data_IF_888974756691
#
_entry.id   IF_888974756691
#
_cell.length_a   1.000
_cell.length_b   1.000
_cell.length_c   1.000
_cell.angle_alpha   90.00
_cell.angle_beta   90.00
_cell.angle_gamma   90.00
#
_symmetry.space_group_name_H-M   'P 1'
#
loop_
_entity.id
_entity.type
_entity.pdbx_description
1 polymer ?
#
# COMPACT_ATOMS: atom_id res chain seq x y z
N UNK A 1 -2.57 12.82 57.06
CA UNK A 1 -1.75 12.68 55.90
C UNK A 1 -3.10 12.37 55.04
N UNK A 2 -4.04 12.62 54.90
CA UNK A 2 -5.17 13.12 53.58
C UNK A 2 -5.26 14.05 52.87
N UNK A 3 -4.56 15.33 53.31
CA UNK A 3 -4.78 16.63 52.53
C UNK A 3 -3.52 16.83 51.60
N UNK A 4 -2.51 15.60 51.73
CA UNK A 4 -1.45 16.57 50.98
C UNK A 4 -1.41 15.28 49.90
N UNK A 5 -2.01 13.73 50.21
CA UNK A 5 -2.38 12.81 49.87
C UNK A 5 -3.43 13.52 48.04
N UNK A 6 -4.32 14.24 48.33
CA UNK A 6 -5.79 14.88 47.53
C UNK A 6 -4.85 15.67 47.05
N UNK A 7 -3.54 16.80 47.44
CA UNK A 7 -3.19 17.71 45.61
C UNK A 7 -2.34 17.58 45.29
N UNK A 8 -1.48 16.05 45.90
CA UNK A 8 -0.65 15.35 44.66
C UNK A 8 -1.45 14.65 43.81
N UNK A 9 -2.61 14.19 43.90
CA UNK A 9 -3.76 13.56 43.22
C UNK A 9 -4.17 14.34 42.31
N UNK A 10 -5.22 15.79 42.38
CA UNK A 10 -5.60 16.72 41.61
C UNK A 10 -4.67 17.25 40.60
N UNK A 11 -3.35 17.56 41.23
CA UNK A 11 -2.39 18.08 40.49
C UNK A 11 -1.65 17.04 39.47
N UNK A 12 -1.61 16.02 39.44
CA UNK A 12 -1.35 14.91 39.15
C UNK A 12 -2.31 14.54 37.72
N UNK A 13 -3.70 14.57 38.23
CA UNK A 13 -4.78 14.39 37.19
C UNK A 13 -4.66 15.44 36.41
N UNK A 14 -4.87 16.95 36.47
CA UNK A 14 -4.76 18.03 35.79
C UNK A 14 -3.44 18.02 34.94
N UNK A 15 -1.74 17.27 35.10
CA UNK A 15 -1.22 17.08 34.53
C UNK A 15 -1.56 15.77 33.21
N UNK A 16 -2.28 14.50 33.29
CA UNK A 16 -2.53 14.11 32.97
C UNK A 16 -3.29 14.50 31.35
N UNK A 17 -4.87 15.49 32.38
CA UNK A 17 -5.24 16.44 31.32
C UNK A 17 -4.82 16.64 30.18
N UNK A 18 -3.77 17.83 30.89
CA UNK A 18 -3.18 18.51 29.79
C UNK A 18 -2.36 18.22 28.44
N UNK A 19 -1.55 16.73 29.01
CA UNK A 19 -0.84 15.71 28.58
C UNK A 19 -1.32 15.10 26.93
N UNK A 20 -2.78 14.94 27.49
CA UNK A 20 -4.05 14.01 26.52
C UNK A 20 -4.60 15.04 25.82
N UNK A 21 -4.75 16.79 25.89
CA UNK A 21 -5.12 17.63 25.21
C UNK A 21 -3.72 18.03 24.46
N UNK A 22 -2.49 18.00 24.41
CA UNK A 22 -1.50 18.51 23.87
C UNK A 22 -1.47 17.36 22.79
N UNK A 23 -1.62 16.09 23.11
CA UNK A 23 -1.13 14.79 22.53
C UNK A 23 -2.73 14.89 21.27
N UNK A 24 -3.73 15.66 21.93
CA UNK A 24 -4.88 15.52 20.60
C UNK A 24 -4.83 16.66 19.75
N UNK A 25 -3.85 17.45 20.26
CA UNK A 25 -4.13 18.93 19.42
C UNK A 25 -2.96 18.62 18.13
N UNK A 26 -1.53 17.99 18.90
CA UNK A 26 -0.66 17.39 18.21
C UNK A 26 -1.26 16.56 16.77
N UNK A 27 -1.91 15.19 17.28
CA UNK A 27 -2.60 14.60 16.50
C UNK A 27 -3.79 15.51 15.31
N UNK A 28 -4.47 16.41 15.85
CA UNK A 28 -4.95 17.16 14.57
C UNK A 28 -4.33 17.67 13.60
N UNK A 29 -3.60 18.90 14.60
CA UNK A 29 -2.55 19.33 13.60
C UNK A 29 -1.92 18.07 12.44
N UNK A 30 -1.05 17.54 12.75
CA UNK A 30 -0.79 16.86 12.10
C UNK A 30 -1.53 15.67 10.99
N UNK A 31 -2.84 15.47 11.46
CA UNK A 31 -3.87 15.27 10.38
C UNK A 31 -3.78 16.09 9.61
N UNK A 32 -4.02 17.77 9.99
CA UNK A 32 -4.23 18.73 9.41
C UNK A 32 -3.39 18.99 8.17
N UNK A 33 -2.50 19.06 8.69
CA UNK A 33 -0.93 19.19 7.71
C UNK A 33 -0.87 17.90 6.66
N UNK A 34 -0.96 16.72 6.78
CA UNK A 34 -0.91 15.76 5.99
C UNK A 34 -2.01 15.73 5.15
N UNK A 35 -3.21 16.29 5.66
CA UNK A 35 -4.75 15.98 4.94
C UNK A 35 -4.55 17.33 3.67
N UNK A 36 -4.37 18.20 4.53
CA UNK A 36 -4.74 19.52 3.75
C UNK A 36 -2.88 20.30 2.86
N UNK A 37 -2.44 20.42 3.79
CA UNK A 37 -0.46 20.88 3.47
C UNK A 37 0.00 20.20 2.62
N UNK A 38 -0.04 18.96 3.00
CA UNK A 38 1.47 17.90 1.85
C UNK A 38 1.19 17.50 0.88
N UNK A 39 -0.52 17.40 0.40
CA UNK A 39 -1.39 17.65 -1.03
C UNK A 39 -0.98 18.70 -1.98
N UNK A 40 -1.17 20.04 -1.40
CA UNK A 40 -0.96 21.35 -1.86
C UNK A 40 0.33 21.88 -1.88
N UNK A 41 1.16 21.40 -1.47
CA UNK A 41 2.49 21.62 -1.68
C UNK A 41 3.23 20.88 -2.69
N UNK A 42 3.05 19.65 -2.94
CA UNK A 42 3.19 18.66 -4.15
C UNK A 42 3.58 18.88 -5.36
N UNK A 43 4.64 18.76 -5.45
CA UNK A 43 4.72 19.19 -7.10
C UNK A 43 3.84 18.02 -8.43
N UNK A 44 3.66 16.52 -7.59
CA UNK A 44 3.08 15.98 -8.43
C UNK A 44 1.52 16.68 -8.93
N UNK A 45 1.03 17.59 -7.75
CA UNK A 45 -0.53 18.42 -8.79
C UNK A 45 0.09 19.04 -10.24
N UNK A 46 0.58 19.28 -10.18
CA UNK A 46 1.18 19.82 -11.71
C UNK A 46 1.00 19.37 -12.89
N UNK A 47 0.96 17.91 -12.38
CA UNK A 47 0.61 16.78 -13.65
C UNK A 47 -0.71 16.35 -14.00
N UNK A 48 -0.91 16.67 -15.26
CA UNK A 48 -2.16 16.27 -15.65
C UNK A 48 -2.94 14.85 -15.16
N UNK A 49 -4.24 15.02 -14.81
CA UNK A 49 -5.18 13.98 -13.89
C UNK A 49 -6.75 14.47 -14.15
N UNK A 50 -7.53 13.32 -13.38
CA UNK A 50 -8.57 13.36 -13.06
C UNK A 50 -8.93 14.07 -11.78
N UNK A 51 -9.93 15.17 -12.19
CA UNK A 51 -10.29 16.22 -10.35
C UNK A 51 -10.66 15.18 -9.82
N UNK A 52 -10.10 15.52 -8.45
CA UNK A 52 -10.79 15.22 -6.84
C UNK A 52 -12.32 14.82 -7.04
N UNK A 53 -13.10 13.62 -7.01
CA UNK A 53 -14.33 13.42 -6.90
C UNK A 53 -15.02 13.18 -5.57
N UNK A 54 -13.94 13.29 -4.51
CA UNK A 54 -14.12 13.42 -3.11
C UNK A 54 -13.68 13.69 -2.11
N UNK A 55 -13.66 14.16 -1.19
CA UNK A 55 -12.86 14.78 -0.09
C UNK A 55 -12.09 14.11 0.26
N UNK A 56 -12.56 12.58 0.90
CA UNK A 56 -11.92 11.36 1.89
C UNK A 56 -11.34 10.40 0.95
N UNK A 57 -12.68 9.89 0.02
CA UNK A 57 -11.67 8.53 -0.82
C UNK A 57 -10.76 9.33 -2.70
N UNK A 58 -10.94 10.42 -2.45
CA UNK A 58 -10.49 11.23 -3.47
C UNK A 58 -11.34 10.62 -4.81
N UNK A 59 -10.46 10.03 -5.98
CA UNK A 59 -10.73 9.23 -7.17
C UNK A 59 -10.60 7.29 -7.04
N UNK A 60 -10.23 7.48 -5.43
CA UNK A 60 -10.20 5.70 -5.44
C UNK A 60 -11.86 5.23 -5.71
N UNK A 61 -13.04 5.77 -5.30
CA UNK A 61 -14.36 5.39 -5.46
C UNK A 61 -14.64 4.58 -7.07
N UNK A 62 -14.02 5.67 -7.70
CA UNK A 62 -14.14 5.14 -9.24
C UNK A 62 -13.68 3.88 -9.76
N UNK A 63 -12.52 4.06 -9.26
CA UNK A 63 -11.30 2.78 -9.24
C UNK A 63 -12.00 1.48 -8.90
N UNK A 64 -12.82 1.64 -7.60
CA UNK A 64 -13.18 0.50 -7.08
C UNK A 64 -14.65 -0.21 -7.43
N UNK A 65 -15.25 1.12 -7.94
CA UNK A 65 -16.60 0.52 -8.86
C UNK A 65 -16.64 0.52 -9.78
N UNK A 66 -15.46 0.71 -10.96
CA UNK A 66 -15.04 0.29 -12.00
C UNK A 66 -14.72 -1.51 -12.27
N UNK A 67 -14.71 -1.83 -13.49
CA UNK A 67 -13.75 -3.01 -13.83
C UNK A 67 -11.95 -2.97 -13.61
N UNK A 68 -11.42 -3.87 -12.92
CA UNK A 68 -9.86 -4.02 -12.93
C UNK A 68 -9.51 -2.95 -14.08
N UNK A 69 -8.85 -2.39 -13.82
CA UNK A 69 -8.09 -1.45 -14.85
C UNK A 69 -8.34 -0.18 -15.59
N UNK A 70 -10.13 -0.50 -15.72
CA UNK A 70 -10.86 0.27 -16.45
C UNK A 70 -10.65 1.71 -16.75
N UNK A 71 -11.00 2.55 -15.22
CA UNK A 71 -10.84 3.53 -14.78
C UNK A 71 -9.11 4.21 -15.41
N UNK A 72 -8.13 3.45 -15.00
CA UNK A 72 -6.84 3.90 -16.05
C UNK A 72 -6.48 3.41 -17.26
N UNK A 73 -7.13 2.90 -17.98
CA UNK A 73 -7.51 2.82 -19.39
C UNK A 73 -8.20 4.41 -19.86
N UNK A 74 -9.29 4.13 -19.58
CA UNK A 74 -10.06 6.08 -19.62
C UNK A 74 -9.20 7.10 -19.69
N UNK A 75 -8.46 7.03 -18.12
CA UNK A 75 -7.54 8.03 -17.65
C UNK A 75 -5.88 7.75 -18.37
N UNK A 76 -5.90 7.00 -18.79
CA UNK A 76 -4.53 7.10 -19.75
C UNK A 76 -5.03 7.65 -21.37
N UNK A 77 -6.06 7.27 -22.11
CA UNK A 77 -6.72 8.20 -23.17
C UNK A 77 -7.03 9.77 -23.28
N UNK A 78 -7.55 9.97 -22.16
CA UNK A 78 -7.73 11.05 -21.88
C UNK A 78 -6.52 11.81 -21.28
N UNK A 79 -5.64 11.84 -20.12
CA UNK A 79 -4.29 12.56 -19.77
C UNK A 79 -3.08 11.82 -20.17
N UNK A 80 -2.85 10.91 -20.97
CA UNK A 80 -2.13 10.38 -21.46
C UNK A 80 -1.37 9.26 -20.60
N UNK A 81 0.22 8.65 -21.13
CA UNK A 81 0.93 7.32 -20.44
C UNK A 81 0.99 8.06 -18.84
N UNK A 82 1.45 9.48 -18.60
CA UNK A 82 1.52 9.86 -17.28
C UNK A 82 0.73 10.57 -16.86
N UNK A 83 0.19 10.47 -15.60
CA UNK A 83 -0.91 11.59 -15.34
C UNK A 83 -0.91 11.37 -13.48
N UNK A 84 -1.67 12.37 -12.65
CA UNK A 84 -2.12 12.00 -11.84
C UNK A 84 -3.24 11.45 -11.22
N UNK A 85 -3.69 10.99 -9.78
CA UNK A 85 -4.94 11.00 -9.46
C UNK A 85 -4.91 10.98 -7.83
N UNK A 86 -6.00 11.39 -7.05
CA UNK A 86 -6.16 11.74 -5.87
C UNK A 86 -6.06 10.71 -4.96
N UNK A 87 -5.76 9.72 -4.46
CA UNK A 87 -6.04 8.56 -3.39
C UNK A 87 -6.83 8.88 -2.19
N UNK A 88 -7.00 7.93 -1.05
CA UNK A 88 -7.71 8.56 0.32
C UNK A 88 -6.49 9.47 0.82
N UNK A 89 -7.53 10.25 1.77
CA UNK A 89 -6.80 11.35 2.33
C UNK A 89 -5.73 12.43 1.42
N UNK A 90 -6.80 12.58 0.71
CA UNK A 90 -6.06 13.86 -0.38
C UNK A 90 -4.65 13.25 -1.29
N UNK A 91 -4.08 12.23 -0.81
CA UNK A 91 -3.14 12.01 -1.09
C UNK A 91 -2.85 11.54 -2.66
N UNK A 92 -1.96 12.65 -3.62
CA UNK A 92 -1.23 12.33 -4.68
C UNK A 92 -0.86 11.05 -5.48
N UNK A 93 -1.39 9.96 -6.04
CA UNK A 93 -0.63 9.36 -6.74
C UNK A 93 -0.02 9.48 -8.10
N UNK A 94 1.43 9.10 -8.24
CA UNK A 94 1.66 9.05 -9.82
C UNK A 94 1.26 7.61 -10.53
N UNK A 95 0.86 7.81 -11.75
CA UNK A 95 0.63 6.66 -12.63
C UNK A 95 1.21 6.76 -13.98
N UNK A 96 2.08 5.71 -14.34
CA UNK A 96 3.07 5.74 -15.39
C UNK A 96 2.66 4.52 -16.00
N UNK A 97 2.64 5.21 -17.61
CA UNK A 97 2.95 3.43 -18.60
C UNK A 97 4.52 3.92 -19.52
N UNK A 98 4.86 4.25 -19.14
CA UNK A 98 6.46 5.19 -19.86
C UNK A 98 7.02 3.62 -20.17
N UNK A 99 7.93 3.19 -19.98
CA UNK A 99 8.21 2.05 -19.85
C UNK A 99 9.54 2.02 -19.66
N UNK A 100 10.71 3.62 -19.52
CA UNK A 100 11.88 3.98 -19.26
C UNK A 100 11.74 4.17 -17.98
N UNK A 101 10.21 4.97 -17.77
CA UNK A 101 9.85 5.36 -16.01
C UNK A 101 9.95 4.07 -14.99
N UNK A 102 9.06 3.50 -15.71
CA UNK A 102 8.82 1.78 -15.14
C UNK A 102 10.12 0.93 -14.92
N UNK A 103 10.80 0.82 -16.11
CA UNK A 103 12.41 0.21 -15.74
C UNK A 103 13.62 0.69 -14.46
N UNK A 104 12.83 2.08 -14.60
CA UNK A 104 13.77 3.10 -13.45
C UNK A 104 13.41 2.59 -11.91
N UNK A 105 12.18 2.63 -11.93
CA UNK A 105 11.50 2.64 -10.70
C UNK A 105 11.98 0.88 -10.01
N UNK A 106 11.76 0.26 -11.27
CA UNK A 106 11.77 -1.24 -10.80
C UNK A 106 13.44 -1.45 -10.47
N UNK A 107 14.33 -0.91 -11.20
CA UNK A 107 15.50 -1.12 -10.83
C UNK A 107 16.13 -0.54 -9.52
N UNK A 108 15.32 0.67 -9.06
CA UNK A 108 15.60 1.34 -8.04
C UNK A 108 15.02 1.17 -6.84
N UNK A 109 14.94 -0.19 -6.53
CA UNK A 109 13.83 -0.60 -5.39
C UNK A 109 14.12 -0.27 -4.09
N UNK A 110 15.55 0.06 -4.35
CA UNK A 110 16.04 0.54 -2.37
C UNK A 110 15.60 1.72 -2.19
N UNK A 111 15.27 2.91 -3.01
CA UNK A 111 14.62 4.29 -3.33
C UNK A 111 13.06 4.34 -3.50
N UNK A 112 12.19 3.03 -4.01
CA UNK A 112 11.05 3.51 -4.46
C UNK A 112 10.89 2.03 -3.54
N UNK A 113 10.39 2.11 -2.20
CA UNK A 113 10.12 1.17 -1.41
C UNK A 113 8.26 0.51 -1.25
N UNK A 114 7.81 -0.17 -1.43
CA UNK A 114 6.43 -0.43 -1.22
C UNK A 114 6.10 0.47 -0.27
N UNK A 115 4.93 1.13 -0.18
CA UNK A 115 4.16 1.35 0.56
C UNK A 115 3.57 0.82 2.30
N UNK A 116 3.78 1.13 3.06
CA UNK A 116 3.41 0.47 4.33
C UNK A 116 2.50 -0.50 4.50
N UNK A 117 1.20 0.52 3.97
CA UNK A 117 0.06 -0.35 3.94
C UNK A 117 -0.27 -1.14 3.38
N UNK A 118 0.69 -1.30 1.73
CA UNK A 118 0.07 -2.44 0.83
C UNK A 118 1.60 -3.71 1.63
N UNK A 119 2.65 -3.41 2.38
CA UNK A 119 3.34 -4.41 2.76
C UNK A 119 2.58 -4.82 4.27
N UNK A 120 2.05 -4.09 5.59
CA UNK A 120 1.01 -4.80 6.81
C UNK A 120 -0.11 -5.56 5.58
N UNK A 121 -0.59 -5.48 4.84
CA UNK A 121 -1.35 -5.99 4.07
C UNK A 121 -1.44 -7.58 3.92
N UNK A 122 0.39 -7.47 2.71
CA UNK A 122 0.55 -8.72 2.87
C UNK A 122 1.33 -9.90 3.78
N UNK A 123 1.78 -8.72 4.58
CA UNK A 123 1.72 -9.43 6.01
C UNK A 123 1.22 -9.89 6.76
N UNK A 124 -0.16 -9.84 6.53
CA UNK A 124 -1.18 -10.02 7.31
C UNK A 124 -1.94 -11.02 6.76
N UNK A 125 -1.90 -11.25 5.29
CA UNK A 125 -2.45 -12.54 4.25
C UNK A 125 -2.06 -13.34 4.26
N UNK A 126 -0.04 -13.30 3.88
CA UNK A 126 0.46 -14.18 3.94
C UNK A 126 1.82 -14.42 4.81
N UNK A 127 1.99 -13.61 6.10
CA UNK A 127 3.18 -13.43 6.32
C UNK A 127 4.42 -12.64 6.12
N UNK A 128 5.21 -12.67 6.63
CA UNK A 128 6.70 -11.71 6.93
C UNK A 128 7.99 -12.88 5.88
N UNK A 129 7.10 -13.14 4.84
CA UNK A 129 8.07 -14.08 3.72
C UNK A 129 8.14 -13.39 2.91
N UNK A 130 8.30 -13.71 1.46
CA UNK A 130 9.13 -13.17 0.42
C UNK A 130 8.17 -12.31 -0.05
N UNK A 131 7.08 -12.07 -0.21
CA UNK A 131 6.36 -10.99 -0.43
C UNK A 131 6.43 -9.84 0.13
N UNK A 132 6.85 -9.59 1.60
CA UNK A 132 6.48 -8.77 2.75
C UNK A 132 7.96 -7.94 2.67
N UNK A 133 9.58 -9.43 2.30
CA UNK A 133 11.18 -8.66 2.39
C UNK A 133 11.07 -7.58 1.17
N UNK A 134 12.22 -6.99 1.42
CA UNK A 134 12.61 -5.83 0.86
C UNK A 134 14.42 -5.89 0.65
N UNK A 135 14.74 -5.27 -0.34
CA UNK A 135 16.34 -5.02 -0.69
C UNK A 135 17.16 -6.94 -0.08
N UNK A 136 17.88 -6.38 0.18
CA UNK A 136 18.44 -7.82 0.50
C UNK A 136 17.80 -9.26 0.98
N UNK A 137 17.31 -8.64 1.90
CA UNK A 137 16.55 -9.75 2.59
C UNK A 137 15.65 -10.50 1.71
N UNK A 138 14.55 -9.93 0.70
CA UNK A 138 13.72 -10.33 -0.66
C UNK A 138 14.86 -10.90 -1.27
N UNK A 139 16.22 -10.13 -1.75
CA UNK A 139 17.36 -11.19 -2.67
C UNK A 139 17.95 -12.47 -1.98
N UNK A 140 18.23 -12.55 -0.81
CA UNK A 140 18.23 -13.76 0.03
C UNK A 140 17.41 -14.95 -0.06
N UNK A 141 16.01 -14.54 0.17
CA UNK A 141 14.59 -15.09 0.42
C UNK A 141 14.87 -15.99 -1.06
N UNK A 142 15.04 -14.88 -2.14
CA UNK A 142 14.54 -15.51 -3.67
C UNK A 142 15.58 -16.30 -3.80
N UNK A 143 16.97 -15.99 -3.28
CA UNK A 143 18.15 -17.42 -4.14
C UNK A 143 17.82 -18.50 -3.38
N UNK A 144 17.54 -18.56 -2.00
CA UNK A 144 16.47 -19.88 -1.63
C UNK A 144 15.92 -20.47 -2.13
N UNK A 145 14.74 -19.86 -2.62
CA UNK A 145 13.64 -19.89 -3.38
C UNK A 145 13.53 -20.54 -4.65
N UNK A 146 14.27 -19.56 -5.49
CA UNK A 146 14.28 -19.75 -6.81
C UNK A 146 14.64 -21.38 -7.96
N UNK A 147 15.52 -22.21 -6.69
CA UNK A 147 16.21 -23.37 -7.71
C UNK A 147 14.43 -24.09 -7.42
N UNK A 148 13.50 -24.47 -6.02
CA UNK A 148 12.77 -25.07 -6.88
C UNK A 148 11.48 -24.83 -8.00
N UNK A 149 12.02 -23.77 -8.50
CA UNK A 149 11.49 -23.26 -9.90
C UNK A 149 12.58 -23.42 -11.20
N UNK A 150 13.09 -24.70 -10.86
CA UNK A 150 14.15 -25.11 -11.96
C UNK A 150 13.34 -25.67 -13.18
N UNK A 151 13.55 -25.72 -14.33
CA UNK A 151 12.80 -26.21 -15.58
C UNK A 151 12.90 -27.42 -15.50
N UNK A 152 13.75 -28.28 -14.95
CA UNK A 152 13.90 -29.98 -14.43
C UNK A 152 12.31 -29.95 -13.20
N UNK A 153 12.21 -29.21 -12.13
CA UNK A 153 11.32 -29.27 -11.49
C UNK A 153 9.66 -29.07 -11.75
N UNK A 154 9.87 -27.93 -12.64
CA UNK A 154 8.52 -27.82 -13.17
C UNK A 154 8.04 -28.49 -13.92
N UNK A 155 8.81 -29.46 -15.01
CA UNK A 155 8.71 -30.69 -15.19
C UNK A 155 8.54 -31.73 -14.90
N UNK A 156 8.87 -32.13 -13.30
CA UNK A 156 8.39 -32.78 -13.10
C UNK A 156 7.14 -33.13 -12.44
N UNK A 157 6.70 -31.38 -11.75
CA UNK A 157 5.51 -30.83 -11.68
C UNK A 157 4.31 -31.40 -12.12
N UNK A 158 5.03 -30.94 -13.52
CA UNK A 158 3.62 -31.12 -14.79
C UNK A 158 2.80 -32.65 -14.68
N UNK A 159 3.45 -33.61 -14.71
CA UNK A 159 3.15 -34.61 -14.63
C UNK A 159 2.08 -35.11 -13.13
N UNK A 160 2.61 -34.21 -11.62
CA UNK A 160 1.76 -34.60 -10.73
C UNK A 160 0.50 -33.75 -11.06
N UNK A 161 0.78 -32.48 -11.82
CA UNK A 161 -0.42 -31.62 -12.05
C UNK A 161 -1.37 -32.36 -12.76
N UNK A 162 -0.95 -33.11 -13.44
CA UNK A 162 -1.79 -33.45 -14.85
C UNK A 162 -2.26 -35.33 -14.27
N UNK A 163 -1.81 -35.66 -13.17
CA UNK A 163 -2.28 -36.89 -12.40
C UNK A 163 -3.58 -36.62 -11.41
N UNK A 164 -3.41 -35.61 -10.56
CA UNK A 164 -4.26 -35.14 -10.06
C UNK A 164 -5.72 -34.32 -10.69
N UNK A 165 -5.33 -33.46 -11.78
CA UNK A 165 -6.03 -33.41 -12.27
C UNK A 165 -7.14 -34.05 -12.56
N UNK A 166 -6.97 -35.22 -13.63
CA UNK A 166 -7.58 -36.31 -14.10
C UNK A 166 -8.25 -36.74 -12.92
N UNK A 167 -7.44 -37.18 -11.35
CA UNK A 167 -8.60 -37.59 -10.22
C UNK A 167 -9.61 -36.55 -9.72
N UNK A 168 -9.31 -35.16 -9.55
CA UNK A 168 -10.20 -34.41 -9.13
C UNK A 168 -11.34 -34.76 -10.47
N UNK A 169 -10.97 -34.33 -11.59
CA UNK A 169 -12.13 -34.64 -12.94
C UNK A 169 -12.92 -35.91 -12.55
N UNK A 170 -12.21 -37.43 -12.40
CA UNK A 170 -13.28 -38.32 -11.82
C UNK A 170 -14.14 -38.17 -10.67
N UNK A 171 -13.47 -37.68 -9.66
CA UNK A 171 -14.12 -37.67 -8.55
C UNK A 171 -15.18 -36.33 -8.36
N UNK A 172 -15.41 -35.92 -9.23
CA UNK A 172 -16.66 -34.92 -9.66
C UNK A 172 -17.37 -35.00 -10.48
N UNK A 173 -17.10 -35.89 -11.46
CA UNK A 173 -18.17 -36.48 -12.10
C UNK A 173 -18.75 -37.91 -12.26
N UNK A 174 -18.33 -38.52 -11.31
CA UNK A 174 -18.67 -39.85 -10.73
C UNK A 174 -19.63 -40.13 -9.41
#
# INVERSE_FOLDING_TARGET
MDFLARLGFDSVRGALINAFGVLALYGVWKAIHRIWLAPWLSPLGNLPGPKRTSLFWGNMREIFNAGPGEMHEQWVKQYGHTFTYTAILGTHRLTTFDPKALAYVMNHSAQWQTPEIARSFVADLFGKGVLFAQGEAHKRQRRVMNPSFAISHVRELTNVFHEKSQQVFVSVFS
#
